data_IF_428486140250
#
_entry.id   IF_428486140250
#
_cell.length_a   1.000
_cell.length_b   1.000
_cell.length_c   1.000
_cell.angle_alpha   90.00
_cell.angle_beta   90.00
_cell.angle_gamma   90.00
#
_symmetry.space_group_name_H-M   'P 1'
#
loop_
_entity.id
_entity.type
_entity.pdbx_description
1 polymer ?
#
# COMPACT_ATOMS: atom_id res chain seq x y z
N UNK A 1 -4.51 -9.32 -11.76
CA UNK A 1 -6.16 -8.82 -12.28
C UNK A 1 -5.76 -8.26 -13.80
N UNK A 2 -4.70 -7.90 -14.14
CA UNK A 2 -5.13 -7.14 -15.65
C UNK A 2 -4.79 -8.60 -16.79
N UNK A 3 -4.37 -9.54 -16.70
CA UNK A 3 -3.92 -10.32 -17.79
C UNK A 3 -5.12 -10.47 -17.71
N UNK A 4 -6.28 -10.85 -16.70
CA UNK A 4 -7.73 -10.96 -17.68
C UNK A 4 -8.42 -10.47 -18.08
N UNK A 5 -8.04 -8.93 -18.00
CA UNK A 5 -8.82 -8.16 -19.31
C UNK A 5 -8.34 -8.19 -20.51
N UNK A 6 -6.83 -7.92 -20.78
CA UNK A 6 -6.16 -7.29 -21.83
C UNK A 6 -5.90 -8.76 -22.55
N UNK A 7 -6.95 -8.81 -23.65
CA UNK A 7 -7.12 -10.06 -25.02
C UNK A 7 -5.03 -9.95 -25.43
N UNK A 8 -4.84 -10.73 -26.09
CA UNK A 8 -3.37 -10.93 -26.94
C UNK A 8 -2.79 -10.90 -26.22
N UNK A 9 -2.39 -11.00 -24.51
CA UNK A 9 -1.24 -10.80 -24.00
C UNK A 9 -0.32 -12.07 -24.89
N UNK A 10 1.38 -11.59 -24.50
CA UNK A 10 1.70 -13.09 -25.14
C UNK A 10 2.32 -13.74 -23.42
N UNK A 11 2.75 -15.04 -23.76
CA UNK A 11 2.03 -16.05 -22.87
C UNK A 11 2.89 -15.43 -21.60
N UNK A 12 4.32 -15.39 -22.18
CA UNK A 12 5.39 -15.24 -21.13
C UNK A 12 4.57 -13.84 -20.14
N UNK A 13 4.24 -12.75 -20.97
CA UNK A 13 3.56 -11.59 -20.03
C UNK A 13 2.52 -11.60 -19.45
N UNK A 14 1.55 -12.60 -19.46
CA UNK A 14 0.91 -13.04 -18.88
C UNK A 14 0.97 -14.28 -17.78
N UNK A 15 2.07 -14.95 -17.69
CA UNK A 15 2.20 -15.80 -16.86
C UNK A 15 3.28 -14.99 -15.86
N UNK A 16 3.92 -13.88 -15.95
CA UNK A 16 4.56 -12.48 -14.93
C UNK A 16 3.52 -11.86 -14.36
N UNK A 17 2.64 -11.59 -15.24
CA UNK A 17 1.56 -10.74 -14.52
C UNK A 17 0.96 -11.81 -13.47
N UNK A 18 0.23 -12.93 -13.73
CA UNK A 18 0.07 -13.79 -12.92
C UNK A 18 0.51 -13.98 -11.38
N UNK A 19 2.12 -14.28 -11.69
CA UNK A 19 3.48 -14.05 -10.60
C UNK A 19 3.17 -13.24 -9.67
N UNK A 20 2.12 -11.92 -9.86
CA UNK A 20 2.13 -10.84 -9.28
C UNK A 20 1.06 -11.36 -8.13
N UNK A 21 1.82 -11.41 -6.68
CA UNK A 21 0.70 -11.43 -5.44
C UNK A 21 0.38 -10.16 -4.94
N UNK A 22 -0.51 -10.15 -4.28
CA UNK A 22 -1.13 -8.88 -3.30
C UNK A 22 -1.63 -9.20 -2.15
N UNK A 23 -1.09 -8.73 -1.02
CA UNK A 23 -1.69 -8.56 0.45
C UNK A 23 -2.63 -8.03 0.48
N UNK A 24 -3.78 -8.15 1.60
CA UNK A 24 -4.68 -7.64 2.11
C UNK A 24 -3.79 -6.37 3.07
N UNK A 25 -3.67 -5.21 3.41
CA UNK A 25 -3.69 -4.26 4.11
C UNK A 25 -5.02 -3.48 4.84
N UNK A 26 -5.49 -4.26 5.51
CA UNK A 26 -6.43 -2.90 5.85
C UNK A 26 -5.89 -1.46 6.80
N UNK A 27 -6.56 -0.62 7.00
CA UNK A 27 -6.30 0.44 8.51
C UNK A 27 -7.15 0.32 9.36
N UNK A 28 -6.91 0.26 10.30
CA UNK A 28 -7.96 0.91 11.52
C UNK A 28 -7.64 1.58 12.38
N UNK A 29 -8.38 2.74 12.23
CA UNK A 29 -8.55 3.88 12.78
C UNK A 29 -9.27 3.97 14.45
N UNK A 30 -8.35 4.17 15.65
CA UNK A 30 -8.74 3.99 16.97
C UNK A 30 -9.15 5.76 16.61
N UNK A 31 -10.19 6.20 17.49
CA UNK A 31 -10.79 7.42 17.26
C UNK A 31 -11.10 7.68 19.40
N UNK A 32 -10.23 8.89 19.34
CA UNK A 32 -10.48 8.75 21.20
C UNK A 32 -10.74 10.30 21.32
N UNK A 33 -11.49 10.85 22.00
CA UNK A 33 -12.33 12.16 22.44
C UNK A 33 -10.84 12.63 23.40
N UNK A 34 -10.08 12.47 23.44
CA UNK A 34 -8.93 12.58 24.37
C UNK A 34 -7.24 12.50 23.72
N UNK A 35 -6.18 13.18 23.94
CA UNK A 35 -4.96 12.82 24.11
C UNK A 35 -4.92 11.12 24.63
N UNK A 36 -4.10 10.04 24.11
CA UNK A 36 -4.17 8.59 24.78
C UNK A 36 -2.33 8.40 24.28
N UNK A 37 -1.99 8.79 23.07
CA UNK A 37 -0.81 8.78 22.31
C UNK A 37 -0.58 10.20 21.70
N UNK A 38 1.03 10.87 22.34
CA UNK A 38 1.02 12.59 21.78
C UNK A 38 2.77 12.19 21.85
N UNK A 39 3.61 11.08 21.69
CA UNK A 39 4.72 10.54 22.39
C UNK A 39 5.73 10.82 20.66
N UNK A 40 5.06 10.46 20.07
CA UNK A 40 5.86 10.51 18.54
C UNK A 40 4.79 10.12 17.25
N UNK A 41 5.50 10.37 15.78
CA UNK A 41 4.39 10.04 14.83
C UNK A 41 4.00 8.88 14.22
N UNK A 42 5.35 7.93 14.32
CA UNK A 42 5.04 6.89 13.91
C UNK A 42 5.81 5.89 14.97
N UNK A 43 4.66 4.98 15.61
CA UNK A 43 5.21 3.97 16.78
C UNK A 43 5.25 2.87 16.07
N UNK A 44 6.27 1.91 15.98
CA UNK A 44 6.69 0.35 15.68
C UNK A 44 6.14 -0.40 16.56
N UNK A 45 5.18 -1.59 16.66
CA UNK A 45 4.43 -2.16 17.39
C UNK A 45 4.83 -3.75 17.05
N UNK A 46 5.92 -4.61 17.35
CA UNK A 46 6.09 -5.27 16.64
C UNK A 46 5.86 -6.75 17.85
N UNK A 47 5.19 -7.95 16.63
CA UNK A 47 4.49 -9.06 17.72
C UNK A 47 3.31 -8.96 18.03
N UNK A 48 2.12 -7.71 17.55
CA UNK A 48 1.03 -7.61 17.65
C UNK A 48 0.01 -8.18 15.94
N UNK A 49 -1.10 -7.66 16.15
CA UNK A 49 -1.84 -7.88 15.42
C UNK A 49 -2.18 -7.09 13.91
N UNK A 50 -1.11 -5.45 13.74
CA UNK A 50 -0.65 -4.29 13.79
C UNK A 50 0.71 -4.63 13.50
N UNK A 51 1.27 -3.61 12.78
CA UNK A 51 3.08 -3.65 12.26
C UNK A 51 3.21 -2.16 13.38
N UNK A 52 2.56 -1.61 12.88
CA UNK A 52 3.02 0.22 13.51
C UNK A 52 1.16 0.95 13.47
N UNK A 53 1.19 2.06 14.23
CA UNK A 53 0.63 3.20 14.50
C UNK A 53 1.38 4.39 14.36
N UNK A 54 0.40 5.45 13.35
CA UNK A 54 0.91 6.98 13.43
C UNK A 54 -0.25 7.71 14.17
N UNK A 55 0.26 8.78 14.71
CA UNK A 55 -1.19 9.84 15.10
C UNK A 55 -1.58 10.63 13.71
N UNK A 56 -2.52 10.48 13.27
CA UNK A 56 -2.68 11.13 12.24
C UNK A 56 -2.74 12.72 11.46
N UNK A 57 -3.08 13.40 13.17
CA UNK A 57 -2.80 14.78 13.04
C UNK A 57 -1.43 15.59 13.23
N UNK A 58 -0.33 14.98 13.07
CA UNK A 58 1.01 14.96 13.58
C UNK A 58 1.24 16.15 12.96
N UNK A 59 1.06 16.12 11.40
CA UNK A 59 1.59 17.05 10.50
C UNK A 59 1.37 18.41 10.47
N UNK A 60 -0.29 18.35 11.37
CA UNK A 60 -0.83 19.95 11.44
C UNK A 60 -0.90 20.65 12.62
N UNK A 61 -0.59 19.34 13.88
CA UNK A 61 -0.63 19.73 15.03
C UNK A 61 0.50 21.47 15.63
N UNK A 62 1.11 21.53 14.40
CA UNK A 62 1.90 22.95 14.96
C UNK A 62 1.53 24.31 14.04
N UNK A 63 0.17 23.94 13.03
CA UNK A 63 -0.01 24.95 12.51
C UNK A 63 -1.16 26.01 13.14
N UNK A 64 -0.98 27.60 13.20
CA UNK A 64 -1.40 28.52 14.22
C UNK A 64 -2.83 28.12 13.98
N UNK A 65 -3.51 28.11 15.24
CA UNK A 65 -5.38 28.12 15.81
C UNK A 65 -5.47 26.48 15.24
N UNK A 66 -4.97 25.56 15.20
CA UNK A 66 -5.10 23.71 14.93
C UNK A 66 -5.10 23.66 16.89
N UNK A 67 -6.52 23.01 16.77
CA UNK A 67 -7.34 22.61 18.07
C UNK A 67 -7.55 21.14 18.07
N UNK A 68 -7.22 20.44 18.63
CA UNK A 68 -7.25 18.82 18.38
C UNK A 68 -8.58 18.73 18.96
N UNK A 69 -9.65 18.06 18.43
CA UNK A 69 -10.57 17.90 18.51
C UNK A 69 -10.53 16.34 19.33
N UNK A 70 -9.69 15.48 18.61
CA UNK A 70 -9.55 13.97 18.26
C UNK A 70 -8.27 13.76 18.00
N UNK A 71 -8.30 12.35 18.98
CA UNK A 71 -6.67 11.68 18.97
C UNK A 71 -7.48 10.69 17.86
N UNK A 72 -6.95 10.74 17.00
CA UNK A 72 -6.82 9.47 16.02
C UNK A 72 -5.38 8.72 15.53
N UNK A 73 -5.71 7.37 15.94
CA UNK A 73 -4.49 6.61 15.81
C UNK A 73 -4.69 5.50 14.69
N UNK A 74 -3.73 5.84 13.60
CA UNK A 74 -4.09 4.89 12.58
C UNK A 74 -3.15 3.75 12.64
N UNK A 75 -3.77 2.18 12.77
CA UNK A 75 -3.00 0.91 13.37
C UNK A 75 -3.29 0.31 11.52
N UNK A 76 -1.48 0.10 11.19
CA UNK A 76 -1.84 -0.19 9.62
C UNK A 76 -1.56 -2.12 9.95
N UNK A 77 -2.27 -3.16 9.36
CA UNK A 77 -2.79 -4.12 9.81
C UNK A 77 -2.93 -5.45 8.88
N UNK A 78 -1.64 -5.36 7.72
CA UNK A 78 -1.00 -5.92 7.13
C UNK A 78 -1.81 -7.67 7.35
N UNK A 79 -2.48 -8.27 6.38
CA UNK A 79 -2.82 -9.54 6.76
C UNK A 79 -2.07 -10.25 5.42
N UNK A 80 -2.29 -11.78 6.17
CA UNK A 80 -1.69 -12.74 4.89
C UNK A 80 -3.11 -13.11 4.28
N UNK A 81 -2.16 -13.21 2.71
CA UNK A 81 -3.32 -13.52 1.89
C UNK A 81 -3.85 -14.29 1.75
N UNK A 82 -4.29 -15.51 2.24
CA UNK A 82 -5.41 -16.05 2.96
C UNK A 82 -6.54 -15.81 3.59
N UNK A 83 -6.23 -14.75 4.33
CA UNK A 83 -6.98 -13.80 5.44
C UNK A 83 -7.63 -12.74 4.82
N UNK A 84 -7.36 -12.66 3.25
CA UNK A 84 -8.53 -11.72 2.32
C UNK A 84 -9.87 -11.51 2.37
N UNK A 85 -10.56 -13.06 2.81
CA UNK A 85 -11.89 -13.19 2.89
C UNK A 85 -11.88 -12.56 4.45
N UNK A 86 -11.07 -12.50 5.44
CA UNK A 86 -11.69 -11.56 6.72
C UNK A 86 -12.15 -9.95 6.18
N UNK A 87 -12.20 -9.22 5.44
CA UNK A 87 -12.32 -8.33 4.58
C UNK A 87 -13.70 -8.36 4.08
N UNK A 88 -14.21 -8.88 3.81
CA UNK A 88 -15.40 -9.68 2.73
C UNK A 88 -16.74 -9.34 3.26
N UNK A 89 -17.09 -9.39 4.90
CA UNK A 89 -18.38 -9.07 5.56
C UNK A 89 -17.87 -8.32 6.64
N UNK A 90 -18.69 -7.09 7.10
CA UNK A 90 -18.80 -6.47 8.65
C UNK A 90 -18.76 -7.64 10.14
N UNK A 91 -19.20 -8.67 10.37
CA UNK A 91 -18.99 -9.02 11.05
C UNK A 91 -17.48 -9.65 11.58
N UNK A 92 -16.53 -10.38 10.10
CA UNK A 92 -15.37 -10.60 9.80
C UNK A 92 -14.36 -9.53 9.90
N UNK A 93 -14.19 -7.95 9.70
CA UNK A 93 -13.84 -6.77 9.36
C UNK A 93 -14.31 -6.28 10.98
N UNK A 94 -15.09 -6.90 11.46
CA UNK A 94 -15.32 -6.47 13.20
C UNK A 94 -14.02 -7.07 14.22
N UNK A 95 -13.62 -8.51 13.62
CA UNK A 95 -13.15 -8.88 14.30
C UNK A 95 -11.35 -8.81 14.31
N UNK A 96 -11.03 -8.15 12.67
CA UNK A 96 -9.90 -8.07 12.79
C UNK A 96 -9.88 -6.58 13.41
N UNK A 97 -10.69 -5.27 13.62
CA UNK A 97 -10.57 -4.33 14.42
C UNK A 97 -10.59 -4.53 15.79
N UNK A 98 -11.22 -5.28 16.83
CA UNK A 98 -11.12 -5.92 17.71
C UNK A 98 -10.17 -6.05 18.19
N UNK A 99 -9.40 -7.18 17.13
CA UNK A 99 -8.16 -7.32 17.18
C UNK A 99 -6.77 -6.50 17.47
N UNK A 100 -6.68 -5.54 16.92
CA UNK A 100 -6.12 -4.47 16.81
C UNK A 100 -6.19 -3.58 18.33
N UNK A 101 -7.23 -3.11 18.61
CA UNK A 101 -7.82 -2.85 19.62
C UNK A 101 -7.01 -3.42 20.88
N UNK A 102 -7.49 -4.53 20.84
CA UNK A 102 -6.90 -5.78 22.07
C UNK A 102 -5.30 -5.72 22.39
N UNK A 103 -4.84 -5.68 21.33
CA UNK A 103 -3.57 -5.58 20.88
C UNK A 103 -2.88 -4.13 21.25
N UNK A 104 -3.62 -3.08 20.93
CA UNK A 104 -3.10 -1.87 21.25
C UNK A 104 -3.61 -1.23 22.89
N UNK A 105 -4.40 -2.06 23.21
CA UNK A 105 -4.76 -1.62 24.91
C UNK A 105 -3.41 -2.08 25.63
N UNK A 106 -2.43 -3.10 25.14
CA UNK A 106 -2.00 -3.89 25.73
C UNK A 106 -0.14 -2.94 25.82
N UNK A 107 0.20 -1.69 25.02
CA UNK A 107 1.30 -1.71 24.80
C UNK A 107 2.59 -0.77 25.58
N UNK A 108 1.66 0.20 26.41
CA UNK A 108 1.95 0.85 27.17
C UNK A 108 1.13 1.60 28.37
N UNK A 109 1.90 1.81 29.07
CA UNK A 109 0.22 2.70 30.51
C UNK A 109 -0.28 3.35 30.01
N UNK A 110 -1.46 3.66 30.04
CA UNK A 110 -2.07 4.23 29.67
C UNK A 110 -2.99 4.32 28.07
N UNK A 111 -2.39 2.97 27.89
CA UNK A 111 -2.52 2.94 26.28
C UNK A 111 -4.46 1.87 26.37
N UNK A 112 -4.44 1.27 27.77
CA UNK A 112 -5.95 0.54 28.26
C UNK A 112 -6.70 1.53 28.43
N UNK A 113 -7.44 1.75 27.38
CA UNK A 113 -8.81 3.14 26.98
C UNK A 113 -9.51 2.92 26.15
N UNK A 114 -11.00 2.77 26.59
CA UNK A 114 -11.71 2.23 25.07
C UNK A 114 -11.81 3.68 23.98
N UNK A 115 -11.63 3.81 22.78
CA UNK A 115 -11.95 4.45 22.03
C UNK A 115 -13.39 4.73 21.62
N UNK A 116 -14.15 6.22 21.55
CA UNK A 116 -15.34 6.39 21.41
C UNK A 116 -15.64 5.38 19.78
N UNK A 117 -15.00 5.35 19.07
CA UNK A 117 -15.35 4.79 17.67
C UNK A 117 -14.14 4.23 16.71
N UNK A 118 -14.28 3.30 16.12
CA UNK A 118 -13.51 2.58 15.53
C UNK A 118 -13.92 2.29 14.15
N UNK A 119 -12.86 2.94 12.84
CA UNK A 119 -13.35 2.69 12.11
C UNK A 119 -11.91 1.99 11.27
N UNK A 120 -12.59 0.85 10.49
CA UNK A 120 -11.88 0.14 9.33
C UNK A 120 -11.70 0.51 8.04
N UNK A 121 -10.91 0.91 7.14
CA UNK A 121 -10.94 0.48 5.78
C UNK A 121 -10.23 -0.50 5.39
N UNK A 122 -11.26 -1.46 4.72
CA UNK A 122 -11.13 -2.56 3.92
C UNK A 122 -10.12 -2.46 2.55
N UNK A 123 -8.81 -2.33 2.67
CA UNK A 123 -7.77 -2.97 1.36
C UNK A 123 -7.72 -4.60 1.11
N UNK A 124 -8.58 -5.04 0.13
CA UNK A 124 -8.53 -6.19 -0.36
C UNK A 124 -7.34 -6.82 -1.01
N UNK A 125 -6.90 -6.01 -2.06
CA UNK A 125 -5.55 -5.71 -2.69
C UNK A 125 -4.53 -5.21 -3.12
N UNK A 126 -4.40 -3.93 -2.05
CA UNK A 126 -3.91 -2.82 -2.37
C UNK A 126 -2.00 -3.01 -2.94
N UNK A 127 -1.49 -3.96 -2.27
CA UNK A 127 0.06 -3.63 -2.71
C UNK A 127 0.52 -5.18 -3.44
N UNK A 128 1.14 -4.91 -3.63
CA UNK A 128 1.73 -6.00 -4.09
C UNK A 128 2.67 -6.89 -3.45
N UNK A 129 3.27 -8.01 -2.77
CA UNK A 129 4.41 -8.53 -2.54
C UNK A 129 5.61 -8.68 -2.97
N UNK A 130 6.49 -8.07 -2.73
CA UNK A 130 8.21 -8.25 -2.80
C UNK A 130 8.90 -9.33 -3.08
N UNK A 131 8.34 -10.19 -4.19
CA UNK A 131 9.26 -11.47 -4.07
C UNK A 131 10.37 -11.59 -4.43
N UNK A 132 11.21 -12.08 -4.28
CA UNK A 132 12.43 -12.78 -4.85
C UNK A 132 12.45 -12.65 -6.52
N UNK A 133 13.07 -11.92 -7.18
CA UNK A 133 13.05 -11.58 -9.16
C UNK A 133 12.01 -10.91 -9.09
N UNK A 134 10.89 -10.50 -8.38
CA UNK A 134 9.96 -9.34 -8.65
C UNK A 134 10.19 -8.25 -9.67
N UNK A 135 11.23 -7.39 -8.94
CA UNK A 135 11.83 -6.33 -9.16
C UNK A 135 12.80 -6.21 -10.63
N UNK A 136 13.42 -7.56 -10.75
CA UNK A 136 14.57 -7.47 -11.56
C UNK A 136 14.43 -8.88 -12.88
N UNK A 137 13.28 -9.32 -12.39
CA UNK A 137 13.03 -10.40 -13.71
C UNK A 137 11.45 -10.57 -13.96
N UNK A 138 10.46 -9.96 -13.27
CA UNK A 138 8.71 -10.30 -13.60
C UNK A 138 8.32 -9.14 -14.04
N UNK A 139 8.66 -7.54 -13.09
CA UNK A 139 8.34 -6.14 -13.60
C UNK A 139 8.32 -5.89 -14.94
N UNK A 140 10.14 -6.05 -15.00
CA UNK A 140 10.37 -5.51 -16.51
C UNK A 140 9.70 -6.10 -17.81
N UNK A 141 9.06 -7.56 -17.79
CA UNK A 141 7.81 -8.18 -18.53
C UNK A 141 6.87 -7.97 -18.37
N UNK A 142 6.33 -7.66 -17.07
CA UNK A 142 4.57 -6.93 -17.11
C UNK A 142 4.17 -5.74 -17.82
N UNK A 143 5.58 -5.00 -17.56
CA UNK A 143 5.43 -3.80 -17.98
C UNK A 143 5.75 -3.65 -19.09
N UNK A 144 6.01 -4.61 -20.49
CA UNK A 144 6.30 -4.13 -21.52
C UNK A 144 5.14 -3.89 -22.16
N UNK A 145 4.73 -2.73 -23.46
CA UNK A 145 3.29 -2.42 -24.09
C UNK A 145 3.38 -3.39 -25.20
N UNK A 146 1.65 -3.36 -24.96
CA UNK A 146 1.52 -4.58 -26.14
C UNK A 146 0.25 -3.76 -27.17
N UNK A 147 0.42 -3.34 -28.58
CA UNK A 147 0.41 -2.60 -29.44
C UNK A 147 -0.10 -1.24 -29.02
N UNK A 148 -0.83 -0.82 -28.67
CA UNK A 148 -1.49 0.72 -27.92
C UNK A 148 -1.67 0.37 -26.61
N UNK A 149 -1.56 -0.55 -25.93
CA UNK A 149 -2.43 -0.91 -24.22
C UNK A 149 -0.84 -0.72 -23.69
N UNK A 150 -0.48 0.68 -22.79
CA UNK A 150 0.51 0.58 -21.87
C UNK A 150 0.07 0.29 -20.20
N UNK A 151 1.59 -0.28 -19.67
CA UNK A 151 1.09 -1.09 -17.84
C UNK A 151 2.07 0.36 -17.13
N UNK A 152 1.22 0.85 -16.24
CA UNK A 152 1.61 1.79 -15.06
C UNK A 152 0.82 1.66 -14.09
N UNK A 153 1.52 1.51 -12.76
CA UNK A 153 1.38 1.57 -11.61
C UNK A 153 2.81 1.17 -10.55
N UNK A 154 2.49 0.96 -9.21
CA UNK A 154 3.19 0.10 -8.26
C UNK A 154 4.08 -0.81 -8.85
N UNK A 155 3.00 -2.00 -9.31
CA UNK A 155 3.24 -3.22 -9.79
C UNK A 155 4.28 -3.38 -11.17
N UNK A 156 4.33 -2.16 -11.38
CA UNK A 156 5.04 -2.29 -12.81
C UNK A 156 6.35 -1.30 -12.90
N UNK A 157 6.81 -0.63 -11.37
CA UNK A 157 7.70 -0.09 -11.41
C UNK A 157 7.87 0.42 -9.72
N UNK A 158 9.52 -0.73 -9.60
CA UNK A 158 10.18 -0.17 -8.25
C UNK A 158 10.25 -1.89 -7.03
N UNK A 159 10.86 -1.41 -6.33
CA UNK A 159 10.66 -3.06 -5.40
C UNK A 159 9.87 -2.94 -4.32
N UNK A 160 9.02 -1.27 -3.87
CA UNK A 160 7.89 -1.56 -2.86
C UNK A 160 6.60 -0.28 -3.88
N UNK A 161 5.79 -0.92 -3.26
CA UNK A 161 4.26 0.08 -3.39
C UNK A 161 4.66 1.35 -3.09
N UNK A 162 4.86 2.56 -3.54
CA UNK A 162 5.13 3.95 -3.14
C UNK A 162 4.64 4.61 -4.75
N UNK A 163 3.94 6.07 -3.59
CA UNK A 163 3.12 6.86 -4.61
C UNK A 163 4.20 7.83 -5.48
N UNK A 164 5.59 7.51 -4.98
CA UNK A 164 6.58 8.03 -5.91
C UNK A 164 6.72 6.84 -7.09
N UNK A 165 6.88 5.65 -6.86
CA UNK A 165 7.02 4.63 -7.81
C UNK A 165 5.52 5.01 -9.03
N UNK A 166 4.67 4.83 -8.34
CA UNK A 166 2.96 5.11 -9.05
C UNK A 166 3.39 6.07 -10.53
N UNK A 167 3.97 7.63 -9.34
CA UNK A 167 3.57 8.57 -10.56
C UNK A 167 5.15 8.64 -11.17
N UNK A 168 5.89 7.63 -11.26
CA UNK A 168 7.36 7.36 -12.08
C UNK A 168 6.93 6.67 -12.88
N UNK A 169 6.35 5.45 -12.46
CA UNK A 169 5.35 4.64 -13.44
C UNK A 169 4.64 5.44 -14.90
N UNK A 170 3.70 6.32 -14.48
CA UNK A 170 2.82 7.14 -14.96
C UNK A 170 3.78 7.87 -15.81
N UNK A 171 4.64 8.62 -15.71
CA UNK A 171 5.47 9.31 -16.61
C UNK A 171 5.88 8.58 -17.42
N UNK A 172 6.37 7.36 -17.25
CA UNK A 172 7.48 6.53 -18.07
C UNK A 172 6.50 6.21 -19.52
N UNK A 173 5.10 5.42 -19.11
CA UNK A 173 4.10 5.40 -20.03
C UNK A 173 3.69 6.85 -20.97
N UNK A 174 3.53 8.13 -20.37
CA UNK A 174 3.31 9.22 -20.99
C UNK A 174 4.59 9.09 -22.39
N UNK A 175 5.69 9.39 -21.72
CA UNK A 175 6.89 9.22 -22.91
C UNK A 175 6.66 8.30 -23.91
N UNK A 176 6.28 6.65 -23.31
CA UNK A 176 6.13 5.91 -24.28
C UNK A 176 4.99 5.94 -25.43
N UNK A 177 3.81 6.72 -24.89
CA UNK A 177 2.67 6.89 -25.34
C UNK A 177 3.26 7.89 -26.71
N UNK A 178 3.49 8.89 -26.48
CA UNK A 178 4.39 9.73 -27.18
C UNK A 178 5.48 9.59 -28.09
N UNK A 179 5.93 8.96 -27.84
CA UNK A 179 7.13 7.80 -28.96
C UNK A 179 6.04 7.12 -30.33
N UNK A 180 5.51 6.23 -29.46
CA UNK A 180 4.31 5.45 -30.34
C UNK A 180 3.28 6.51 -31.29
N UNK A 181 2.76 7.37 -30.62
CA UNK A 181 2.43 8.43 -31.62
C UNK A 181 3.29 9.06 -33.00
N UNK A 182 4.27 9.38 -32.16
CA UNK A 182 5.05 10.02 -33.16
C UNK A 182 5.74 9.37 -34.01
N UNK A 183 5.80 7.99 -34.46
CA UNK A 183 6.79 6.79 -35.05
C UNK A 183 8.11 6.57 -34.53
N UNK A 184 8.24 7.07 -33.23
CA UNK A 184 9.36 7.02 -32.66
C UNK A 184 9.93 5.87 -31.89
N UNK A 185 10.96 5.11 -31.95
CA UNK A 185 11.23 3.99 -30.99
C UNK A 185 11.43 4.46 -29.52
N UNK A 186 10.56 3.45 -28.90
CA UNK A 186 10.55 3.11 -27.40
C UNK A 186 11.59 3.80 -26.76
N UNK A 187 11.61 4.92 -26.00
CA UNK A 187 12.39 5.28 -24.87
C UNK A 187 13.49 4.26 -24.39
N UNK A 188 14.83 4.41 -24.19
CA UNK A 188 15.72 3.48 -23.31
C UNK A 188 15.55 3.29 -21.78
N UNK A 189 15.37 2.47 -21.12
CA UNK A 189 15.51 2.02 -19.60
C UNK A 189 17.09 3.00 -19.58
N UNK A 190 16.69 3.46 -18.14
CA UNK A 190 17.77 4.55 -17.62
C UNK A 190 18.22 3.31 -16.59
N UNK A 191 19.10 2.25 -16.74
CA UNK A 191 19.74 1.57 -15.50
C UNK A 191 20.37 1.91 -14.55
N UNK A 192 20.29 3.02 -14.68
CA UNK A 192 21.18 4.00 -13.28
C UNK A 192 20.28 4.36 -12.11
N UNK A 193 19.02 4.33 -12.10
CA UNK A 193 18.10 4.40 -11.20
C UNK A 193 17.88 3.27 -10.00
N UNK A 194 18.78 2.26 -10.09
CA UNK A 194 18.22 1.35 -9.23
C UNK A 194 19.30 1.30 -7.96
N UNK A 195 20.42 2.12 -7.99
CA UNK A 195 22.11 2.10 -7.42
C UNK A 195 21.45 2.32 -5.73
N UNK A 196 20.27 3.63 -5.46
CA UNK A 196 20.28 4.26 -4.32
C UNK A 196 18.76 3.10 -3.43
N UNK A 197 18.76 2.25 -2.72
CA UNK A 197 18.51 1.60 -1.79
C UNK A 197 19.40 0.54 -1.29
N UNK A 198 20.17 0.76 -0.23
CA UNK A 198 21.38 0.86 0.74
C UNK A 198 20.37 1.56 1.59
#
# INVERSE_FOLDING_TARGET
MTHRIVQGLPAKQSKAMEEIRYIPYPVVNLIFDKPVFTKGYDTWCPGNTFTDFIVADWVIRKKPGYEPKYNILSCYTPLREDQRSELLSEPSARRVAGSVLRDFQKLFPGSNVDPMEVHIYRRGHPLYISTPGLFTQTQPVVRQPVDRIFFANTDCEGPVSTTAGAIKAAQRVSKEVEHKLAGKPAPKFDKTAAVFAG
#
